data_IF_180061062198
#
_entry.id   IF_180061062198
#
_cell.length_a   1.000
_cell.length_b   1.000
_cell.length_c   1.000
_cell.angle_alpha   90.00
_cell.angle_beta   90.00
_cell.angle_gamma   90.00
#
_symmetry.space_group_name_H-M   'P 1'
#
loop_
_entity.id
_entity.type
_entity.pdbx_description
1 polymer ?
#
# COMPACT_ATOMS: atom_id res chain seq x y z
N UNK A 1 21.51 5.22 6.97
CA UNK A 1 22.22 5.17 8.67
C UNK A 1 22.06 3.90 9.26
N UNK A 2 22.65 3.25 9.67
CA UNK A 2 23.40 2.38 10.54
C UNK A 2 22.56 1.98 11.69
N UNK A 3 21.60 0.98 11.50
CA UNK A 3 20.61 0.49 12.55
C UNK A 3 21.45 1.07 13.91
N UNK A 4 20.90 1.91 14.68
CA UNK A 4 21.56 1.51 16.26
C UNK A 4 20.46 -0.04 16.74
N UNK A 5 21.67 -0.88 16.92
CA UNK A 5 21.02 -2.25 17.67
C UNK A 5 19.91 -1.62 18.96
N UNK A 6 18.53 -2.38 18.48
CA UNK A 6 17.26 -1.62 19.65
C UNK A 6 17.56 -2.34 20.70
N UNK A 7 17.73 -1.94 22.18
CA UNK A 7 17.56 -2.61 23.33
C UNK A 7 16.03 -3.04 23.80
N UNK A 8 15.79 -4.24 23.60
CA UNK A 8 14.53 -4.63 24.05
C UNK A 8 13.88 -3.99 25.89
N UNK A 9 13.32 -4.01 25.92
CA UNK A 9 12.42 -3.41 27.28
C UNK A 9 13.08 -4.81 28.32
N UNK A 10 13.49 -5.13 29.35
CA UNK A 10 13.54 -6.25 29.74
C UNK A 10 11.84 -6.75 30.54
N UNK A 11 10.41 -6.34 30.37
CA UNK A 11 9.52 -6.84 30.78
C UNK A 11 9.34 -7.87 29.28
N UNK A 12 9.95 -7.27 28.25
CA UNK A 12 9.42 -7.85 26.69
C UNK A 12 9.97 -9.19 26.78
N UNK A 13 11.52 -9.26 27.17
CA UNK A 13 12.27 -10.42 27.16
C UNK A 13 11.80 -11.70 28.37
N UNK A 14 11.19 -11.42 29.64
CA UNK A 14 10.68 -12.37 30.61
C UNK A 14 8.82 -12.68 29.38
N UNK A 15 8.68 -11.78 29.23
CA UNK A 15 7.13 -12.33 28.38
C UNK A 15 7.32 -13.22 27.62
N UNK A 16 8.49 -12.95 26.29
CA UNK A 16 8.72 -13.83 25.33
C UNK A 16 8.86 -15.25 26.01
N UNK A 17 9.85 -15.27 26.83
CA UNK A 17 10.57 -16.93 27.94
C UNK A 17 8.89 -17.25 28.23
N UNK A 18 8.10 -16.33 28.99
CA UNK A 18 6.81 -17.14 29.70
C UNK A 18 5.81 -17.81 28.21
N UNK A 19 5.70 -16.46 26.90
CA UNK A 19 4.80 -17.11 26.08
C UNK A 19 5.24 -18.70 25.53
N UNK A 20 6.70 -18.59 25.00
CA UNK A 20 7.68 -19.74 24.80
C UNK A 20 7.25 -21.40 25.44
N UNK A 21 7.17 -20.81 26.89
CA UNK A 21 7.22 -21.74 27.49
C UNK A 21 5.79 -22.22 27.90
N UNK A 22 4.75 -21.66 27.71
CA UNK A 22 3.11 -21.51 27.76
C UNK A 22 2.67 -22.81 27.01
N UNK A 23 1.77 -23.78 27.67
CA UNK A 23 1.47 -24.60 26.99
C UNK A 23 0.47 -24.71 25.69
N UNK A 24 -0.74 -23.67 25.70
CA UNK A 24 -1.27 -23.06 24.65
C UNK A 24 -0.48 -22.64 23.36
N UNK A 25 1.35 -22.61 23.23
CA UNK A 25 1.93 -22.72 22.11
C UNK A 25 2.93 -23.30 22.52
N UNK A 26 2.37 -24.72 22.62
CA UNK A 26 2.97 -26.00 22.30
C UNK A 26 3.16 -26.58 21.13
N UNK A 27 4.24 -27.05 20.41
CA UNK A 27 4.20 -27.30 18.87
C UNK A 27 4.70 -26.22 18.09
N UNK A 28 4.57 -24.87 18.65
CA UNK A 28 5.00 -23.67 17.75
C UNK A 28 6.41 -23.27 17.65
N UNK A 29 6.73 -23.72 15.86
CA UNK A 29 8.22 -24.02 16.22
C UNK A 29 8.62 -21.82 16.26
N UNK A 30 9.49 -22.17 16.98
CA UNK A 30 10.55 -21.08 17.35
C UNK A 30 11.79 -21.30 17.49
N UNK A 31 13.36 -20.68 17.05
CA UNK A 31 14.52 -20.74 16.87
C UNK A 31 15.55 -19.96 17.58
N UNK A 32 16.26 -20.34 18.59
CA UNK A 32 17.15 -19.31 18.87
C UNK A 32 18.23 -19.10 18.41
N UNK A 33 18.49 -17.42 18.23
CA UNK A 33 19.48 -17.18 17.67
C UNK A 33 20.73 -17.28 18.44
N UNK A 34 22.35 -16.55 17.56
CA UNK A 34 23.46 -17.38 18.10
C UNK A 34 23.88 -16.39 19.37
N UNK A 35 23.36 -15.50 19.52
CA UNK A 35 23.02 -14.83 20.80
C UNK A 35 22.53 -15.32 21.96
N UNK A 36 21.47 -16.24 21.74
CA UNK A 36 20.63 -17.19 22.96
C UNK A 36 19.25 -16.36 22.82
N UNK A 37 19.07 -15.46 21.91
CA UNK A 37 18.06 -14.36 21.92
C UNK A 37 16.75 -15.70 20.90
N UNK A 38 15.49 -15.68 21.70
CA UNK A 38 14.89 -16.13 20.61
C UNK A 38 14.04 -15.35 19.27
N UNK A 39 14.38 -15.95 18.21
CA UNK A 39 13.86 -15.47 17.45
C UNK A 39 12.12 -15.14 16.91
N UNK A 40 12.53 -14.22 17.15
CA UNK A 40 10.35 -13.82 17.51
C UNK A 40 9.91 -13.37 16.27
N UNK A 41 11.03 -13.25 15.32
CA UNK A 41 10.38 -12.82 14.10
C UNK A 41 10.95 -13.45 12.87
N UNK A 42 9.82 -13.69 11.99
CA UNK A 42 10.20 -15.10 11.07
C UNK A 42 8.88 -14.48 9.74
N UNK A 43 9.32 -14.39 8.71
CA UNK A 43 8.60 -13.92 7.79
C UNK A 43 7.83 -15.08 7.11
N UNK A 44 6.59 -15.07 7.18
CA UNK A 44 5.63 -16.10 6.36
C UNK A 44 5.99 -16.79 5.22
N UNK A 45 7.16 -16.54 4.47
CA UNK A 45 7.67 -16.94 3.34
C UNK A 45 8.99 -17.93 3.63
N UNK A 46 9.56 -17.89 5.10
CA UNK A 46 10.46 -18.27 5.37
C UNK A 46 10.03 -20.13 5.64
N UNK A 47 11.21 -21.04 6.28
CA UNK A 47 10.73 -22.75 6.26
C UNK A 47 10.14 -22.66 7.62
N UNK A 48 10.22 -21.99 8.52
CA UNK A 48 9.70 -21.48 9.85
C UNK A 48 8.25 -20.76 9.91
N UNK A 49 8.14 -20.01 9.08
CA UNK A 49 6.76 -18.95 8.88
C UNK A 49 5.95 -20.07 8.12
N UNK A 50 6.08 -20.39 7.24
CA UNK A 50 5.26 -21.75 6.76
C UNK A 50 5.02 -23.17 7.16
N UNK A 51 5.71 -23.33 8.45
CA UNK A 51 5.49 -24.36 9.51
C UNK A 51 4.66 -23.44 10.97
N UNK A 52 4.97 -22.45 10.99
CA UNK A 52 3.70 -21.53 12.19
C UNK A 52 2.50 -21.15 11.57
N UNK A 53 2.57 -21.44 10.37
CA UNK A 53 1.19 -21.56 9.40
C UNK A 53 0.16 -22.59 9.86
N UNK A 54 1.03 -23.44 9.56
CA UNK A 54 0.41 -25.07 9.73
C UNK A 54 0.03 -25.26 10.76
N UNK A 55 0.69 -24.89 11.78
CA UNK A 55 0.48 -25.01 13.44
C UNK A 55 -0.97 -24.39 13.78
N UNK A 56 -0.55 -23.36 12.94
CA UNK A 56 -2.25 -22.55 13.55
C UNK A 56 -3.18 -22.53 12.64
N UNK A 57 -3.57 -23.43 11.30
CA UNK A 57 -4.19 -24.42 10.78
C UNK A 57 -4.82 -25.65 11.69
N UNK A 58 -3.97 -26.06 11.95
CA UNK A 58 -3.91 -27.60 13.20
C UNK A 58 -4.70 -27.41 14.04
N UNK A 59 -4.07 -25.95 14.99
CA UNK A 59 -4.59 -25.12 16.05
C UNK A 59 -6.33 -24.91 15.96
N UNK A 60 -6.59 -24.48 14.80
CA UNK A 60 -7.64 -23.68 14.59
C UNK A 60 -8.84 -24.92 14.54
N UNK A 61 -8.14 -26.11 13.39
CA UNK A 61 -8.91 -27.07 13.53
C UNK A 61 -9.72 -27.36 15.18
N UNK A 62 -8.70 -28.07 15.97
CA UNK A 62 -8.72 -28.23 17.50
C UNK A 62 -9.54 -26.83 17.88
N UNK A 63 -9.62 -25.84 17.36
CA UNK A 63 -10.63 -24.73 18.17
C UNK A 63 -11.90 -25.01 17.53
N UNK A 64 -12.55 -25.75 16.99
CA UNK A 64 -13.45 -25.93 15.68
C UNK A 64 -13.55 -24.42 15.09
N UNK A 65 -12.74 -24.24 14.75
CA UNK A 65 -12.53 -22.53 14.05
C UNK A 65 -12.46 -23.13 12.33
N UNK A 66 -13.36 -22.53 11.79
CA UNK A 66 -12.86 -22.25 10.39
C UNK A 66 -11.70 -21.44 9.51
N UNK A 67 -11.42 -22.28 8.57
CA UNK A 67 -10.48 -21.65 8.13
C UNK A 67 -10.35 -20.52 6.73
N UNK A 68 -10.82 -19.57 7.49
CA UNK A 68 -10.56 -18.04 6.58
C UNK A 68 -10.03 -17.14 6.37
N UNK A 69 -10.04 -16.03 6.18
CA UNK A 69 -9.11 -15.29 6.20
C UNK A 69 -9.47 -14.25 7.92
N UNK A 70 -8.93 -13.81 8.53
CA UNK A 70 -8.67 -13.30 9.74
C UNK A 70 -8.77 -14.43 10.66
N UNK A 71 -8.71 -16.12 10.62
CA UNK A 71 -8.43 -17.03 11.26
C UNK A 71 -7.29 -17.08 12.58
N UNK A 72 -6.15 -16.86 11.81
CA UNK A 72 -4.72 -16.41 12.63
C UNK A 72 -5.21 -15.33 13.87
N UNK A 73 -5.62 -14.44 13.71
CA UNK A 73 -5.81 -13.76 14.64
C UNK A 73 -6.85 -14.03 15.49
N UNK A 74 -7.73 -14.76 15.19
CA UNK A 74 -9.01 -15.39 15.91
C UNK A 74 -7.93 -16.40 16.77
N UNK A 75 -7.38 -17.50 16.24
CA UNK A 75 -6.49 -18.69 16.94
C UNK A 75 -5.28 -17.76 18.12
N UNK A 76 -4.37 -16.81 17.81
CA UNK A 76 -3.83 -16.11 18.27
C UNK A 76 -4.46 -15.05 19.51
N UNK A 77 -5.28 -14.83 19.26
CA UNK A 77 -6.10 -13.98 20.46
C UNK A 77 -6.62 -15.25 21.40
N UNK A 78 -7.40 -16.66 21.09
CA UNK A 78 -7.87 -17.23 21.62
C UNK A 78 -7.00 -18.10 22.45
N UNK A 79 -5.66 -18.70 22.07
CA UNK A 79 -4.71 -19.37 22.94
C UNK A 79 -3.85 -18.14 23.39
N UNK A 80 -3.97 -17.10 23.56
CA UNK A 80 -3.03 -16.17 24.38
C UNK A 80 -3.16 -16.08 25.72
N UNK A 81 -1.98 -16.25 26.38
CA UNK A 81 -2.67 -16.84 28.07
C UNK A 81 -3.17 -15.94 28.65
N UNK A 82 -2.88 -14.73 28.50
CA UNK A 82 -2.89 -13.39 29.41
C UNK A 82 -4.14 -12.49 28.92
N UNK A 83 -4.42 -12.71 27.36
CA UNK A 83 -4.78 -11.30 26.46
C UNK A 83 -3.92 -10.53 27.00
N UNK A 84 -2.93 -10.05 27.32
CA UNK A 84 -2.00 -9.14 27.42
C UNK A 84 -1.10 -8.96 26.84
N UNK A 85 -0.73 -8.30 25.87
CA UNK A 85 0.90 -7.67 25.37
C UNK A 85 1.55 -6.77 25.80
N UNK A 86 2.91 -7.42 25.96
CA UNK A 86 4.21 -6.46 26.16
C UNK A 86 4.83 -5.92 25.24
N UNK A 87 4.85 -4.06 25.05
CA UNK A 87 5.83 -3.59 24.22
C UNK A 87 7.17 -3.89 24.31
N UNK A 88 7.82 -4.06 23.05
CA UNK A 88 9.26 -4.18 23.43
C UNK A 88 10.43 -3.54 23.80
N UNK A 89 9.51 -1.94 23.52
CA UNK A 89 10.34 -0.15 23.25
C UNK A 89 10.11 0.03 24.97
N UNK A 90 9.01 0.79 25.41
CA UNK A 90 8.18 0.68 26.68
C UNK A 90 8.33 -0.04 27.73
N UNK A 91 7.80 -1.25 27.57
CA UNK A 91 7.34 -2.42 28.55
C UNK A 91 5.39 -2.53 28.61
N UNK A 92 5.07 -1.52 28.49
CA UNK A 92 4.35 -1.04 28.63
C UNK A 92 3.18 -2.24 28.09
N UNK A 93 1.95 -2.66 28.91
CA UNK A 93 1.03 -3.80 29.01
C UNK A 93 -0.03 -3.10 28.49
N UNK A 94 -0.32 -3.84 27.32
CA UNK A 94 -1.46 -3.41 26.69
C UNK A 94 -2.34 -4.82 26.06
N UNK A 95 -4.04 -4.79 26.35
CA UNK A 95 -5.06 -5.40 25.67
C UNK A 95 -5.02 -5.94 24.64
N UNK A 96 -4.55 -7.27 23.89
CA UNK A 96 -5.32 -7.33 22.59
C UNK A 96 -6.33 -7.18 22.42
N UNK A 97 -7.45 -6.93 23.54
CA UNK A 97 -9.22 -6.83 22.51
C UNK A 97 -9.00 -5.54 22.00
N UNK A 98 -10.15 -5.10 21.70
CA UNK A 98 -10.24 -3.61 21.56
C UNK A 98 -10.59 -2.95 22.49
N UNK A 99 -9.70 -2.42 23.42
CA UNK A 99 -10.64 -1.67 24.18
C UNK A 99 -9.47 -0.14 24.28
N UNK A 100 -9.41 0.01 23.09
CA UNK A 100 -8.22 1.59 23.18
C UNK A 100 -9.22 2.49 21.91
N UNK A 101 -9.50 3.27 22.54
CA UNK A 101 -10.31 4.64 21.34
C UNK A 101 -9.61 4.84 20.43
N UNK A 102 -10.36 4.70 18.86
CA UNK A 102 -9.95 5.32 18.03
C UNK A 102 -10.11 7.39 18.33
N UNK A 103 -9.10 7.69 17.38
CA UNK A 103 -9.21 9.58 17.39
C UNK A 103 -10.80 10.01 17.19
N UNK A 104 -11.27 9.21 16.55
CA UNK A 104 -13.08 9.57 16.33
C UNK A 104 -13.98 9.69 17.28
N UNK A 105 -13.56 8.55 18.01
CA UNK A 105 -14.07 8.24 19.40
C UNK A 105 -14.13 9.44 20.70
N UNK A 106 -12.66 9.29 20.45
CA UNK A 106 -12.11 10.13 21.39
C UNK A 106 -12.62 11.46 21.10
N UNK A 107 -12.65 12.28 20.05
CA UNK A 107 -13.39 13.65 20.14
C UNK A 107 -15.04 13.71 20.83
N UNK A 108 -15.76 12.24 19.91
CA UNK A 108 -16.86 12.39 20.63
C UNK A 108 -17.20 12.49 21.77
N UNK A 109 -16.75 11.35 22.95
CA UNK A 109 -16.25 11.66 24.25
C UNK A 109 -15.76 13.17 24.64
N UNK A 110 -15.32 13.94 24.18
CA UNK A 110 -14.49 14.93 24.73
C UNK A 110 -15.36 16.12 24.27
N UNK A 111 -16.28 16.31 22.99
CA UNK A 111 -17.44 16.77 22.51
C UNK A 111 -18.84 16.67 23.55
N UNK A 112 -19.04 15.18 24.11
CA UNK A 112 -20.26 15.36 24.93
C UNK A 112 -19.59 15.21 26.69
N UNK A 113 -18.91 15.15 27.24
CA UNK A 113 -18.30 15.10 27.99
C UNK A 113 -17.39 16.00 28.67
N UNK A 114 -16.28 16.90 27.89
CA UNK A 114 -15.55 17.93 27.91
C UNK A 114 -14.11 17.09 28.81
N UNK A 115 -13.99 16.28 28.79
CA UNK A 115 -12.58 14.98 28.99
C UNK A 115 -12.01 14.56 27.90
N UNK A 116 -10.52 14.58 28.24
CA UNK A 116 -9.50 14.47 27.32
C UNK A 116 -8.81 13.23 27.81
N UNK A 117 -8.73 12.44 27.17
CA UNK A 117 -8.19 11.28 27.00
C UNK A 117 -7.24 10.88 25.48
N UNK A 118 -6.02 9.95 25.69
CA UNK A 118 -5.43 9.39 24.43
C UNK A 118 -5.85 8.11 24.37
N UNK A 119 -5.25 7.83 22.96
CA UNK A 119 -5.61 6.64 22.20
C UNK A 119 -4.99 5.17 23.19
N UNK A 120 -4.11 5.26 24.41
CA UNK A 120 -3.45 4.60 25.41
C UNK A 120 -4.60 4.50 26.12
N UNK A 121 -5.36 5.29 26.83
CA UNK A 121 -6.13 4.84 28.05
C UNK A 121 -6.97 3.22 27.19
N UNK A 122 -7.60 2.59 28.58
CA UNK A 122 -8.23 1.71 27.99
C UNK A 122 -9.19 2.17 28.55
N UNK A 123 -10.99 1.60 27.56
CA UNK A 123 -12.25 2.29 27.70
C UNK A 123 -12.66 2.19 29.16
N UNK A 124 -12.35 1.07 29.90
CA UNK A 124 -12.72 1.14 31.66
C UNK A 124 -12.03 2.06 31.84
N UNK A 125 -11.63 2.49 32.38
CA UNK A 125 -10.60 3.89 32.37
C UNK A 125 -10.99 5.26 32.47
N UNK A 126 -11.58 4.96 31.02
CA UNK A 126 -12.29 6.16 30.73
C UNK A 126 -13.70 6.60 31.12
N UNK A 127 -14.43 4.95 31.32
CA UNK A 127 -15.59 5.14 31.49
C UNK A 127 -15.66 5.41 33.54
N UNK A 128 -14.81 4.45 34.03
CA UNK A 128 -14.40 5.48 35.45
C UNK A 128 -14.61 6.90 35.87
N UNK A 129 -13.67 7.36 34.91
CA UNK A 129 -13.22 8.88 34.35
C UNK A 129 -14.11 9.80 34.42
N UNK A 130 -15.38 9.21 33.26
CA UNK A 130 -16.74 10.07 32.89
C UNK A 130 -17.52 9.85 34.43
N UNK A 131 -17.71 9.02 35.00
CA UNK A 131 -18.41 8.64 36.27
C UNK A 131 -18.03 9.42 37.13
N UNK A 132 -16.32 9.91 37.67
CA UNK A 132 -15.97 10.55 38.71
C UNK A 132 -15.87 12.04 38.67
N UNK A 133 -16.47 12.19 37.04
CA UNK A 133 -16.84 13.78 36.60
C UNK A 133 -17.77 14.14 36.99
N UNK A 134 -18.83 13.50 37.50
CA UNK A 134 -20.33 13.29 37.94
C UNK A 134 -21.50 13.17 37.07
N UNK A 135 -20.93 12.58 36.06
CA UNK A 135 -21.93 12.59 34.59
C UNK A 135 -22.65 11.29 35.10
N UNK A 136 -24.22 10.65 35.33
CA UNK A 136 -24.86 10.18 35.67
C UNK A 136 -24.90 8.42 34.66
N UNK A 137 -24.30 7.83 35.18
CA UNK A 137 -24.17 6.44 34.14
C UNK A 137 -25.57 6.00 33.37
N UNK A 138 -26.90 6.36 33.43
CA UNK A 138 -27.44 5.99 32.32
C UNK A 138 -27.03 6.89 31.28
N UNK A 139 -26.39 8.37 31.88
CA UNK A 139 -26.14 8.98 30.53
C UNK A 139 -25.11 8.64 29.89
N UNK A 140 -24.15 7.93 30.78
CA UNK A 140 -22.92 7.22 30.00
C UNK A 140 -23.45 6.01 29.38
N UNK A 141 -24.04 4.77 29.69
CA UNK A 141 -24.95 3.48 29.14
C UNK A 141 -25.08 4.48 27.71
N UNK A 142 -25.97 5.19 27.74
CA UNK A 142 -26.95 5.59 26.81
C UNK A 142 -26.00 6.61 25.36
N UNK A 143 -24.54 6.91 25.74
CA UNK A 143 -23.92 7.33 25.04
C UNK A 143 -23.34 5.99 24.35
N UNK A 144 -22.64 5.03 24.92
CA UNK A 144 -22.19 3.64 24.75
C UNK A 144 -23.16 2.72 23.63
N UNK A 145 -24.67 2.96 24.45
CA UNK A 145 -25.27 2.51 23.45
C UNK A 145 -25.70 2.70 22.01
N UNK A 146 -25.54 4.66 21.97
CA UNK A 146 -25.98 4.87 20.60
C UNK A 146 -25.05 5.13 19.78
N UNK A 147 -23.37 5.00 20.10
CA UNK A 147 -21.85 5.26 19.36
C UNK A 147 -21.85 3.55 19.02
N UNK A 148 -21.81 2.28 19.18
CA UNK A 148 -21.99 1.20 19.07
C UNK A 148 -23.43 0.59 18.55
N UNK A 149 -24.07 1.20 18.40
CA UNK A 149 -25.36 0.62 17.69
C UNK A 149 -25.56 -0.92 18.96
N UNK A 150 -26.08 -0.80 19.66
CA UNK A 150 -26.07 -1.70 21.18
C UNK A 150 -27.72 -1.85 21.36
N UNK A 151 -28.11 -3.19 20.97
CA UNK A 151 -29.73 -3.34 20.94
C UNK A 151 -30.43 -3.09 22.95
N UNK A 152 -29.73 -3.48 23.70
CA UNK A 152 -29.98 -3.23 24.67
C UNK A 152 -28.98 -3.31 26.06
N UNK A 153 -29.00 -2.32 26.77
CA UNK A 153 -27.89 -1.82 27.37
C UNK A 153 -28.16 -2.03 29.22
N UNK A 154 -29.79 -1.96 29.48
CA UNK A 154 -30.11 -1.99 30.69
C UNK A 154 -30.20 -3.24 31.38
N UNK A 155 -29.94 -3.18 33.02
CA UNK A 155 -29.57 -3.81 33.61
C UNK A 155 -27.96 -4.71 33.76
N UNK A 156 -27.30 -4.25 32.39
CA UNK A 156 -25.95 -5.02 32.07
C UNK A 156 -24.94 -4.21 33.15
N UNK A 157 -24.08 -4.65 33.70
CA UNK A 157 -22.82 -3.75 34.02
C UNK A 157 -21.85 -3.51 33.13
N UNK A 158 -21.06 -2.64 34.06
CA UNK A 158 -20.20 -1.91 32.78
C UNK A 158 -19.13 -2.50 32.15
N UNK A 159 -18.68 -4.07 32.37
CA UNK A 159 -17.60 -4.83 31.95
C UNK A 159 -18.59 -5.30 30.97
N UNK A 160 -19.90 -6.53 31.23
CA UNK A 160 -20.84 -6.41 30.27
C UNK A 160 -20.96 -5.77 29.04
N UNK A 161 -21.12 -4.28 29.21
CA UNK A 161 -21.66 -3.08 28.00
C UNK A 161 -19.73 -3.01 27.17
N UNK A 162 -18.85 -2.98 28.04
CA UNK A 162 -17.48 -2.71 27.21
C UNK A 162 -16.78 -4.23 26.50
N UNK A 163 -17.45 -5.58 26.99
CA UNK A 163 -17.53 -6.37 26.18
C UNK A 163 -18.55 -6.51 24.59
N UNK A 164 -19.89 -6.05 24.92
CA UNK A 164 -20.52 -5.83 23.98
C UNK A 164 -19.66 -4.67 22.95
N UNK A 165 -18.90 -3.79 22.90
CA UNK A 165 -18.41 -2.38 22.63
C UNK A 165 -17.30 -3.04 21.91
N UNK A 166 -16.38 -4.09 22.44
CA UNK A 166 -15.68 -4.83 22.09
C UNK A 166 -15.51 -5.92 20.95
N UNK A 167 -16.89 -6.57 20.72
CA UNK A 167 -17.62 -7.83 19.75
C UNK A 167 -18.05 -6.89 18.81
N UNK A 168 -18.55 -5.62 18.94
CA UNK A 168 -18.83 -4.80 18.18
C UNK A 168 -17.46 -4.47 17.14
N UNK A 169 -16.53 -4.49 17.83
CA UNK A 169 -15.52 -3.87 16.90
C UNK A 169 -14.53 -5.08 16.18
N UNK A 170 -14.37 -5.65 16.96
CA UNK A 170 -13.79 -7.17 16.63
C UNK A 170 -14.60 -8.00 15.52
N UNK A 171 -15.57 -8.00 15.89
CA UNK A 171 -16.30 -9.20 15.00
C UNK A 171 -17.66 -7.87 13.82
N UNK A 172 -18.12 -7.18 14.04
CA UNK A 172 -18.67 -6.27 12.97
C UNK A 172 -17.66 -4.88 12.48
N UNK A 173 -16.97 -4.71 12.58
CA UNK A 173 -15.95 -4.11 11.97
C UNK A 173 -15.55 -2.57 12.42
N UNK A 174 -16.70 -2.45 13.50
CA UNK A 174 -17.06 -1.10 13.91
C UNK A 174 -15.34 -0.37 14.71
N UNK A 175 -15.66 1.09 13.98
CA UNK A 175 -13.66 1.38 14.10
C UNK A 175 -13.61 2.31 15.12
N UNK A 176 -14.86 2.02 16.03
CA UNK A 176 -14.43 3.03 17.49
C UNK A 176 -13.35 2.73 18.49
N UNK A 177 -13.08 1.26 18.83
CA UNK A 177 -12.20 0.41 19.57
C UNK A 177 -11.04 0.12 18.52
N UNK A 178 -9.48 -0.32 19.03
CA UNK A 178 -9.08 -0.95 18.64
C UNK A 178 -7.98 -1.70 19.16
N UNK A 179 -7.18 -2.94 19.28
CA UNK A 179 -6.59 -3.26 20.58
C UNK A 179 -5.30 -2.78 20.59
N UNK A 180 -4.90 -3.42 21.94
CA UNK A 180 -3.54 -2.46 22.32
C UNK A 180 -2.16 -2.72 21.31
N UNK A 181 -1.78 -4.94 20.91
CA UNK A 181 -1.69 -4.72 19.95
C UNK A 181 -2.03 -5.38 17.97
N UNK A 182 -1.62 -5.18 17.52
CA UNK A 182 -2.72 -5.75 16.21
C UNK A 182 -2.24 -6.96 16.03
N UNK A 183 -3.09 -8.13 15.61
CA UNK A 183 -2.54 -9.41 14.80
C UNK A 183 -1.19 -9.35 14.02
N UNK A 184 -0.12 -10.46 13.96
CA UNK A 184 1.07 -10.23 13.02
C UNK A 184 1.30 -11.35 12.65
N UNK A 185 0.23 -12.35 12.87
CA UNK A 185 1.11 -13.50 12.66
C UNK A 185 0.89 -13.95 11.11
N UNK A 186 1.75 -15.01 10.38
CA UNK A 186 2.79 -15.86 11.68
C UNK A 186 4.36 -15.42 11.38
N UNK A 187 4.28 -13.76 10.99
CA UNK A 187 5.72 -13.00 11.33
C UNK A 187 6.17 -12.59 12.37
N UNK A 188 5.27 -12.70 13.48
CA UNK A 188 5.19 -12.84 15.42
C UNK A 188 5.01 -14.34 15.83
N UNK A 189 5.79 -14.24 16.66
CA UNK A 189 5.87 -15.79 17.65
C UNK A 189 4.51 -15.78 18.34
N UNK A 190 4.12 -14.77 19.27
CA UNK A 190 2.82 -14.60 20.02
C UNK A 190 1.60 -14.06 18.85
N UNK A 191 1.94 -13.77 17.63
CA UNK A 191 0.82 -13.54 16.67
C UNK A 191 0.51 -12.00 17.09
N UNK A 192 1.01 -11.47 17.65
CA UNK A 192 1.11 -10.36 17.96
C UNK A 192 1.83 -9.17 17.05
N UNK A 193 2.14 -7.89 16.80
CA UNK A 193 2.64 -6.51 16.83
C UNK A 193 4.10 -6.36 17.66
N UNK A 194 5.05 -5.89 17.47
CA UNK A 194 6.06 -6.46 18.66
C UNK A 194 5.93 -5.13 19.51
N UNK A 195 5.81 -3.71 18.86
CA UNK A 195 5.25 -2.16 18.80
C UNK A 195 3.65 -2.78 19.84
N UNK A 196 3.00 -2.15 20.63
CA UNK A 196 1.67 -1.78 21.01
C UNK A 196 1.72 -0.53 20.27
N UNK A 197 0.34 0.02 20.57
CA UNK A 197 0.05 1.30 20.46
C UNK A 197 0.75 2.32 21.07
N UNK A 198 0.99 2.29 22.42
CA UNK A 198 2.02 3.11 23.22
C UNK A 198 3.17 3.59 22.26
N UNK A 199 3.85 2.97 21.58
CA UNK A 199 4.94 2.63 20.37
C UNK A 199 4.97 2.92 19.11
N UNK A 200 4.12 2.33 18.68
CA UNK A 200 3.68 1.41 17.48
C UNK A 200 4.28 3.17 16.07
N UNK A 201 3.64 4.62 16.53
CA UNK A 201 3.00 5.42 15.67
C UNK A 201 4.83 6.00 16.14
N UNK A 202 5.45 5.61 16.37
CA UNK A 202 6.59 6.38 16.79
C UNK A 202 7.92 5.37 15.91
N UNK A 203 7.61 3.94 15.89
CA UNK A 203 9.10 3.04 16.07
C UNK A 203 8.25 1.85 14.84
N UNK A 204 7.29 2.14 14.38
CA UNK A 204 7.15 1.39 13.20
C UNK A 204 7.14 2.56 11.88
N UNK A 205 8.20 2.72 11.55
CA UNK A 205 8.47 3.48 10.45
C UNK A 205 8.04 3.38 9.01
N UNK A 206 7.19 2.15 8.86
CA UNK A 206 6.90 1.97 7.87
C UNK A 206 5.45 2.71 7.97
N UNK A 207 4.59 3.12 9.23
CA UNK A 207 3.45 3.20 9.54
C UNK A 207 3.69 4.74 10.07
N UNK A 208 4.05 5.71 9.90
CA UNK A 208 4.25 7.07 10.32
C UNK A 208 3.35 7.37 9.98
N UNK A 209 1.66 8.08 10.79
CA UNK A 209 1.09 9.19 10.05
C UNK A 209 1.18 9.57 9.04
N UNK A 210 2.57 10.04 8.56
CA UNK A 210 2.77 10.85 7.29
C UNK A 210 3.32 9.86 6.23
N UNK A 211 3.50 8.64 7.10
CA UNK A 211 3.34 7.41 5.19
C UNK A 211 2.38 7.04 5.34
N UNK A 212 1.17 7.18 6.32
CA UNK A 212 0.08 6.62 6.18
C UNK A 212 -0.90 7.78 5.52
N UNK A 213 -0.86 8.84 5.44
CA UNK A 213 -1.48 9.53 4.42
C UNK A 213 -0.77 9.39 3.52
N UNK A 214 0.37 9.11 3.09
CA UNK A 214 1.05 9.06 1.17
C UNK A 214 0.37 7.49 0.66
N UNK A 215 -0.76 6.84 1.25
CA UNK A 215 -1.43 5.59 0.80
C UNK A 215 -2.55 6.09 -0.36
N UNK A 216 -2.64 6.97 -0.56
CA UNK A 216 -3.65 7.67 -1.45
C UNK A 216 -2.79 8.18 -2.58
N UNK A 217 -1.54 7.92 -2.45
CA UNK A 217 -0.35 8.24 -3.31
C UNK A 217 0.01 7.18 -3.99
N UNK A 218 -0.04 7.08 -5.60
CA UNK A 218 0.45 5.48 -6.40
C UNK A 218 1.83 5.76 -6.72
N UNK A 219 2.46 5.20 -5.79
CA UNK A 219 4.05 5.41 -5.76
C UNK A 219 4.59 4.59 -6.96
N UNK A 220 3.76 3.80 -7.57
CA UNK A 220 4.25 3.17 -8.78
C UNK A 220 4.33 3.93 -10.27
N UNK A 221 3.38 4.68 -10.25
CA UNK A 221 3.32 5.92 -11.35
C UNK A 221 4.49 6.74 -11.39
N UNK A 222 5.54 6.74 -9.87
CA UNK A 222 6.79 7.46 -10.32
C UNK A 222 7.54 6.35 -10.70
N UNK A 223 7.91 5.38 -10.29
CA UNK A 223 8.26 4.10 -9.96
C UNK A 223 8.70 3.47 -11.82
N UNK A 224 7.49 3.61 -12.19
CA UNK A 224 7.23 3.65 -13.83
C UNK A 224 7.17 4.49 -14.75
N UNK A 225 7.88 5.75 -13.79
CA UNK A 225 7.74 7.06 -15.10
C UNK A 225 6.41 6.89 -15.87
N UNK A 226 5.57 7.04 -15.84
CA UNK A 226 3.86 7.10 -16.04
C UNK A 226 3.66 8.78 -16.39
N UNK A 227 2.47 8.62 -17.92
CA UNK A 227 1.80 9.91 -17.59
C UNK A 227 0.73 9.79 -17.18
N UNK A 228 0.09 10.69 -17.31
CA UNK A 228 -1.41 11.32 -16.52
C UNK A 228 -0.90 12.38 -15.85
N UNK A 229 -2.40 12.98 -15.78
CA UNK A 229 -2.57 13.98 -14.54
C UNK A 229 -2.32 13.23 -12.85
N UNK A 230 -1.44 12.94 -12.70
CA UNK A 230 -0.61 12.08 -11.67
C UNK A 230 -1.39 12.70 -9.80
N UNK A 231 -1.21 13.83 -10.20
CA UNK A 231 -1.97 14.90 -8.92
C UNK A 231 -3.22 14.92 -8.83
N UNK A 232 -4.01 14.79 -9.81
CA UNK A 232 -4.87 14.70 -10.33
C UNK A 232 -5.96 13.35 -9.65
N UNK A 233 -5.03 12.34 -10.08
CA UNK A 233 -5.18 10.79 -10.20
C UNK A 233 -5.01 10.51 -8.46
N UNK A 234 -4.23 11.17 -7.42
CA UNK A 234 -3.98 10.82 -6.59
C UNK A 234 -5.06 11.18 -5.53
N UNK A 235 -5.46 12.70 -5.73
CA UNK A 235 -6.69 13.74 -5.13
C UNK A 235 -8.15 12.49 -5.63
N UNK A 236 -8.53 12.30 -6.71
CA UNK A 236 -9.50 11.19 -6.77
C UNK A 236 -9.81 9.78 -6.44
N UNK A 237 -8.76 9.02 -6.18
CA UNK A 237 -8.40 8.15 -5.37
C UNK A 237 -8.43 8.52 -3.86
N UNK A 238 -8.25 9.51 -3.65
CA UNK A 238 -8.49 9.98 -1.89
C UNK A 238 -9.95 10.76 -1.59
N UNK A 239 -10.74 10.77 -2.39
CA UNK A 239 -11.94 11.61 -2.61
C UNK A 239 -13.20 10.62 -2.01
N UNK A 240 -14.32 11.25 -1.30
CA UNK A 240 -15.69 10.62 -1.31
C UNK A 240 -15.88 9.19 -2.07
N UNK A 241 -15.50 9.21 -3.27
CA UNK A 241 -16.19 8.49 -4.82
C UNK A 241 -15.33 6.85 -3.92
N UNK A 242 -14.19 6.87 -3.14
CA UNK A 242 -14.32 5.41 -3.24
C UNK A 242 -13.57 5.06 -1.12
N UNK A 243 -15.01 5.80 -0.47
CA UNK A 243 -14.99 5.67 0.91
C UNK A 243 -15.18 4.45 1.30
N UNK A 244 -16.26 3.46 0.82
CA UNK A 244 -16.69 2.29 0.77
C UNK A 244 -15.78 1.24 0.22
N UNK A 245 -15.21 1.41 -1.23
CA UNK A 245 -14.75 0.55 -2.21
C UNK A 245 -13.50 1.25 -2.42
N UNK A 246 -12.34 0.58 -2.66
CA UNK A 246 -10.93 0.72 -3.12
C UNK A 246 -11.01 1.23 -4.26
N UNK A 247 -9.89 2.35 -4.66
CA UNK A 247 -9.58 2.45 -6.05
C UNK A 247 -8.26 1.57 -6.57
N UNK A 248 -9.09 1.52 -8.08
CA UNK A 248 -8.05 0.48 -8.51
C UNK A 248 -8.11 1.27 -10.25
N UNK A 249 -7.09 0.82 -10.89
CA UNK A 249 -6.30 0.97 -12.28
C UNK A 249 -6.80 -0.07 -13.29
N UNK A 250 -7.78 0.79 -14.25
CA UNK A 250 -8.19 0.28 -15.22
C UNK A 250 -7.22 -0.74 -15.87
N UNK A 251 -6.13 -0.26 -16.10
CA UNK A 251 -4.97 -1.03 -17.28
C UNK A 251 -3.68 -1.07 -16.02
N UNK A 252 -3.13 -2.08 -15.72
CA UNK A 252 -2.01 -1.84 -14.97
C UNK A 252 -0.48 -1.12 -14.92
N UNK A 253 -0.37 -0.24 -14.00
CA UNK A 253 0.45 1.19 -14.50
C UNK A 253 1.99 -0.05 -14.84
N UNK A 254 1.89 -1.10 -14.08
CA UNK A 254 3.37 -1.75 -14.55
C UNK A 254 3.38 -2.38 -15.83
N UNK A 255 2.29 -2.13 -16.46
CA UNK A 255 2.04 -2.07 -18.04
C UNK A 255 2.58 -1.18 -19.22
N UNK A 256 2.36 -0.10 -18.66
CA UNK A 256 2.66 1.55 -18.91
C UNK A 256 1.56 2.36 -19.16
N UNK A 257 0.43 1.60 -18.47
CA UNK A 257 -0.73 2.66 -18.18
C UNK A 257 -0.75 3.48 -17.42
N UNK A 258 -1.02 4.84 -17.95
CA UNK A 258 -1.27 6.62 -17.27
C UNK A 258 -1.79 6.36 -15.77
N UNK A 259 -1.29 6.99 -14.98
CA UNK A 259 -1.74 7.47 -13.62
C UNK A 259 -2.95 9.10 -14.06
N UNK A 260 -4.26 8.74 -14.48
CA UNK A 260 -4.52 9.38 -14.74
C UNK A 260 -6.05 9.26 -13.68
N UNK A 261 -7.12 10.55 -13.48
CA UNK A 261 -8.19 10.22 -12.79
C UNK A 261 -9.20 9.64 -13.52
N UNK A 262 -9.30 9.65 -14.75
CA UNK A 262 -10.36 8.95 -16.01
C UNK A 262 -10.41 7.39 -15.86
N UNK A 263 -9.30 7.03 -15.62
CA UNK A 263 -8.32 5.40 -15.76
C UNK A 263 -8.75 4.84 -14.75
N UNK A 264 -9.12 5.58 -13.38
CA UNK A 264 -9.54 5.25 -11.85
C UNK A 264 -10.60 4.67 -12.02
N UNK A 265 -10.74 3.20 -11.67
CA UNK A 265 -12.31 2.70 -10.91
C UNK A 265 -12.85 2.41 -9.51
N UNK A 266 -13.93 1.99 -9.23
CA UNK A 266 -13.71 1.66 -7.87
C UNK A 266 -13.88 -0.17 -7.92
N UNK A 267 -13.56 -0.40 -7.11
CA UNK A 267 -13.04 -1.89 -6.78
C UNK A 267 -13.44 -2.32 -5.51
N UNK A 268 -14.19 -4.10 -5.04
CA UNK A 268 -14.17 -4.35 -3.78
C UNK A 268 -12.71 -4.86 -3.38
N UNK A 269 -12.40 -4.50 -2.05
CA UNK A 269 -11.01 -5.34 -1.67
C UNK A 269 -10.84 -6.43 -1.92
N UNK A 270 -11.41 -7.74 -2.43
CA UNK A 270 -11.34 -8.91 -2.28
C UNK A 270 -10.85 -9.07 -3.84
N UNK A 271 -11.90 -7.84 -5.11
CA UNK A 271 -11.44 -8.37 -6.44
C UNK A 271 -10.11 -7.92 -6.43
N UNK A 272 -9.90 -6.47 -5.73
CA UNK A 272 -8.38 -5.70 -5.88
C UNK A 272 -7.09 -6.35 -6.11
N UNK A 273 -7.39 -7.38 -4.91
CA UNK A 273 -6.46 -8.35 -4.76
C UNK A 273 -5.77 -9.40 -5.28
N UNK A 274 -6.94 -9.98 -6.21
CA UNK A 274 -6.71 -10.84 -7.35
C UNK A 274 -6.55 -10.50 -8.69
N UNK A 275 -6.86 -8.68 -9.30
CA UNK A 275 -6.57 -8.18 -10.68
C UNK A 275 -4.93 -8.45 -10.27
N UNK A 276 -3.73 -7.69 -9.66
CA UNK A 276 -2.55 -7.44 -9.66
C UNK A 276 -2.37 -6.80 -10.70
N UNK A 277 -1.63 -7.48 -11.74
CA UNK A 277 -1.30 -7.04 -12.89
C UNK A 277 -1.41 -8.10 -14.43
N UNK A 278 -2.40 -8.09 -13.97
CA UNK A 278 -3.36 -9.35 -15.38
C UNK A 278 -4.21 -8.08 -16.06
N UNK A 279 -3.90 -8.24 -17.28
CA UNK A 279 -4.73 -7.09 -18.48
C UNK A 279 -5.54 -8.35 -18.86
N UNK A 280 -6.87 -7.68 -18.38
CA UNK A 280 -7.93 -8.19 -18.81
C UNK A 280 -9.28 -7.80 -20.20
N UNK A 281 -9.89 -8.58 -21.02
CA UNK A 281 -10.32 -8.08 -22.21
C UNK A 281 -11.38 -7.08 -21.51
N UNK A 282 -12.53 -7.03 -20.47
CA UNK A 282 -13.06 -6.37 -19.91
C UNK A 282 -12.40 -5.16 -19.30
N UNK A 283 -10.73 -4.97 -19.22
CA UNK A 283 -10.17 -4.03 -19.42
C UNK A 283 -9.83 -2.94 -20.47
N UNK A 284 -9.56 -4.01 -21.38
CA UNK A 284 -9.53 -3.23 -22.82
C UNK A 284 -10.35 -2.35 -23.01
N UNK A 285 -11.71 -2.96 -22.79
CA UNK A 285 -13.12 -2.61 -23.59
C UNK A 285 -13.63 -1.21 -22.52
N UNK A 286 -13.43 -1.16 -21.32
CA UNK A 286 -13.30 -0.16 -20.25
C UNK A 286 -12.76 0.90 -20.72
N UNK A 287 -11.42 0.77 -20.66
CA UNK A 287 -10.13 1.37 -21.54
C UNK A 287 -10.66 2.30 -22.78
N UNK A 288 -11.28 1.45 -23.88
CA UNK A 288 -11.50 1.97 -24.90
C UNK A 288 -12.92 3.06 -24.96
N UNK A 289 -13.79 2.72 -23.78
CA UNK A 289 -14.94 3.60 -23.73
C UNK A 289 -14.69 4.85 -23.11
N UNK A 290 -13.35 4.74 -21.58
CA UNK A 290 -12.87 6.01 -21.62
C UNK A 290 -12.49 6.71 -22.87
N UNK A 291 -11.30 6.36 -22.96
CA UNK A 291 -10.71 7.02 -24.35
C UNK A 291 -11.36 7.53 -25.14
N UNK A 292 -12.47 7.10 -25.60
CA UNK A 292 -13.41 7.55 -26.79
C UNK A 292 -14.29 9.04 -26.18
N UNK A 293 -14.59 8.44 -24.89
CA UNK A 293 -15.62 9.68 -24.18
C UNK A 293 -14.40 10.87 -23.79
N UNK A 294 -13.14 10.80 -23.46
CA UNK A 294 -12.21 11.92 -23.21
C UNK A 294 -11.20 12.31 -23.74
N UNK A 295 -10.93 11.86 -24.57
CA UNK A 295 -9.84 11.85 -25.92
C UNK A 295 -8.43 12.05 -25.14
N UNK A 296 -8.24 11.42 -23.88
CA UNK A 296 -6.76 10.94 -23.44
C UNK A 296 -6.50 9.83 -23.84
N UNK A 297 -5.20 9.49 -23.98
CA UNK A 297 -4.49 8.44 -24.06
C UNK A 297 -4.45 7.45 -22.73
N UNK A 298 -4.87 5.98 -22.82
CA UNK A 298 -4.49 5.28 -21.42
C UNK A 298 -3.36 5.13 -21.52
N UNK A 299 -2.25 5.22 -22.29
CA UNK A 299 -1.11 4.93 -22.54
C UNK A 299 -0.20 6.17 -22.16
N UNK A 300 0.91 5.72 -21.45
CA UNK A 300 2.51 6.82 -21.27
C UNK A 300 3.35 6.52 -22.37
N UNK A 301 3.55 7.79 -23.28
CA UNK A 301 4.24 7.87 -24.56
C UNK A 301 4.90 6.85 -24.70
N UNK A 302 5.89 6.03 -23.93
CA UNK A 302 6.97 4.96 -24.21
C UNK A 302 6.08 4.11 -24.67
N UNK A 303 4.79 3.50 -24.43
CA UNK A 303 3.92 2.21 -25.19
C UNK A 303 2.45 2.59 -25.94
N UNK A 304 2.67 3.90 -26.96
CA UNK A 304 1.62 4.46 -27.03
C UNK A 304 1.58 3.52 -28.34
N UNK A 305 2.25 2.97 -29.22
CA UNK A 305 2.52 2.40 -30.32
C UNK A 305 2.12 1.03 -30.16
N UNK A 306 2.25 0.16 -29.24
CA UNK A 306 1.97 -1.35 -28.86
C UNK A 306 0.06 -0.96 -28.68
N UNK A 307 -0.19 0.13 -27.49
CA UNK A 307 -1.73 0.74 -27.40
C UNK A 307 -2.32 0.66 -28.58
N UNK A 308 -1.94 1.73 -30.27
CA UNK A 308 -2.40 1.41 -31.12
C UNK A 308 -2.81 0.27 -31.37
N UNK A 309 -1.32 -0.66 -31.90
CA UNK A 309 -1.46 -2.05 -32.53
C UNK A 309 -2.48 -2.73 -31.68
N UNK A 310 -2.93 -2.75 -30.29
CA UNK A 310 -3.89 -3.71 -29.46
C UNK A 310 -5.13 -3.38 -29.77
N UNK A 311 -5.30 -2.14 -29.78
CA UNK A 311 -6.59 -0.96 -29.89
C UNK A 311 -7.10 -1.60 -31.66
N UNK A 312 -6.54 -1.53 -32.58
CA UNK A 312 -6.44 -2.16 -33.64
C UNK A 312 -6.78 -3.49 -34.27
N UNK A 313 -6.20 -4.32 -33.44
CA UNK A 313 -6.20 -5.91 -33.50
C UNK A 313 -6.96 -6.71 -32.29
N UNK A 314 -7.50 -5.72 -31.33
CA UNK A 314 -8.20 -6.42 -30.15
C UNK A 314 -9.36 -6.90 -31.05
N UNK A 315 -9.63 -7.94 -30.84
CA UNK A 315 -11.52 -8.43 -31.68
C UNK A 315 -11.88 -9.25 -30.06
N UNK A 316 -12.95 -9.64 -30.35
CA UNK A 316 -13.90 -10.51 -28.98
C UNK A 316 -13.28 -11.76 -29.29
N UNK A 317 -13.00 -13.02 -30.51
CA UNK A 317 -12.48 -13.97 -30.49
C UNK A 317 -10.89 -14.44 -30.30
N UNK A 318 -10.10 -13.28 -29.90
CA UNK A 318 -9.14 -13.79 -29.73
C UNK A 318 -8.85 -12.61 -28.11
N UNK A 319 -9.77 -13.37 -27.29
CA UNK A 319 -9.96 -12.94 -25.36
C UNK A 319 -8.75 -13.53 -25.38
N UNK A 320 -8.12 -14.84 -25.72
CA UNK A 320 -6.68 -15.50 -25.09
C UNK A 320 -5.79 -14.83 -25.24
N UNK A 321 -5.19 -13.83 -26.42
CA UNK A 321 -4.10 -12.96 -26.40
C UNK A 321 -3.48 -12.05 -25.72
N UNK A 322 -4.88 -11.67 -25.25
CA UNK A 322 -5.18 -10.40 -24.18
C UNK A 322 -4.17 -10.65 -22.92
N UNK A 323 -4.43 -11.97 -22.68
CA UNK A 323 -3.24 -11.78 -20.68
C UNK A 323 -2.19 -12.65 -21.52
N UNK A 324 -1.57 -12.94 -22.40
CA UNK A 324 -0.74 -13.65 -22.88
C UNK A 324 0.16 -12.73 -23.91
N UNK A 325 0.05 -12.40 -25.27
CA UNK A 325 0.40 -11.82 -26.03
C UNK A 325 0.82 -10.07 -25.55
N UNK A 326 -0.84 -9.84 -25.73
CA UNK A 326 -0.30 -8.33 -25.56
C UNK A 326 0.10 -8.00 -24.08
N UNK A 327 -0.05 -8.39 -23.10
CA UNK A 327 0.70 -8.49 -22.09
C UNK A 327 1.86 -8.50 -22.35
N UNK A 328 2.63 -9.27 -22.46
CA UNK A 328 3.90 -9.92 -22.36
C UNK A 328 4.78 -8.70 -23.70
N UNK A 329 4.07 -8.40 -24.24
CA UNK A 329 4.63 -6.94 -25.37
C UNK A 329 4.74 -6.20 -24.25
N UNK A 330 4.03 -5.55 -24.06
CA UNK A 330 4.03 -4.27 -22.98
C UNK A 330 4.83 -4.50 -22.21
N UNK A 331 4.98 -5.77 -21.16
CA UNK A 331 5.96 -6.43 -20.16
C UNK A 331 7.38 -6.13 -20.98
N UNK A 332 8.15 -6.32 -22.32
CA UNK A 332 8.93 -7.05 -22.47
C UNK A 332 9.44 -5.24 -22.70
N UNK A 333 8.51 -4.48 -23.36
CA UNK A 333 8.55 -2.58 -23.55
C UNK A 333 8.95 -2.01 -22.39
N UNK A 334 8.21 -2.15 -21.42
CA UNK A 334 9.01 -1.30 -20.09
C UNK A 334 10.17 -2.03 -19.49
N UNK A 335 10.22 -3.23 -19.54
CA UNK A 335 11.78 -3.52 -19.12
C UNK A 335 12.42 -3.19 -20.48
N UNK A 336 12.74 -3.04 -21.72
CA UNK A 336 13.55 -2.01 -22.32
C UNK A 336 13.43 -0.68 -22.13
N UNK A 337 12.47 -0.26 -21.75
CA UNK A 337 12.42 1.33 -21.66
C UNK A 337 13.65 1.66 -20.24
N UNK A 338 12.67 1.13 -19.21
CA UNK A 338 13.35 0.99 -18.05
C UNK A 338 15.14 0.57 -17.72
N UNK A 339 15.38 0.01 -18.93
CA UNK A 339 16.87 -0.10 -19.37
C UNK A 339 17.27 0.75 -19.96
N UNK A 340 17.11 1.84 -20.79
CA UNK A 340 16.96 2.79 -21.73
C UNK A 340 17.33 3.80 -20.35
N UNK A 341 16.56 4.16 -19.83
CA UNK A 341 16.65 4.92 -18.78
C UNK A 341 17.82 5.26 -17.80
N UNK A 342 18.01 3.96 -17.22
CA UNK A 342 19.11 3.31 -16.45
C UNK A 342 20.46 3.45 -17.48
N UNK A 343 20.95 3.29 -18.08
CA UNK A 343 21.74 3.64 -19.37
C UNK A 343 21.92 4.92 -19.42
N UNK A 344 20.78 5.85 -20.06
CA UNK A 344 20.87 7.27 -19.74
C UNK A 344 21.66 8.08 -18.50
N UNK A 345 21.17 7.37 -17.20
CA UNK A 345 21.60 7.63 -16.15
C UNK A 345 23.22 7.39 -16.04
N UNK A 346 23.51 6.08 -16.65
CA UNK A 346 24.97 5.28 -15.81
C UNK A 346 25.64 6.30 -17.35
N UNK A 347 25.45 6.71 -18.33
CA UNK A 347 26.53 6.56 -19.50
C UNK A 347 26.55 7.85 -19.35
N UNK A 348 25.44 8.95 -19.44
CA UNK A 348 25.38 10.05 -19.45
C UNK A 348 25.67 11.25 -18.06
N UNK A 349 25.79 9.71 -17.04
CA UNK A 349 26.32 10.71 -15.42
C UNK A 349 25.10 11.51 -15.18
N UNK A 350 25.45 12.52 -14.89
CA UNK A 350 24.67 13.60 -14.18
C UNK A 350 23.36 14.35 -15.10
N UNK A 351 24.41 14.60 -16.26
CA UNK A 351 23.99 15.28 -17.78
C UNK A 351 22.60 14.30 -17.75
N UNK A 352 22.55 13.36 -17.75
CA UNK A 352 22.00 11.99 -18.16
C UNK A 352 20.25 12.04 -16.81
N UNK A 353 20.87 12.53 -15.78
CA UNK A 353 19.82 13.07 -14.75
C UNK A 353 19.04 14.10 -14.90
N UNK A 354 19.75 15.30 -15.22
CA UNK A 354 18.96 16.33 -15.71
C UNK A 354 18.53 16.74 -16.98
N UNK A 355 18.82 15.71 -17.54
CA UNK A 355 18.27 15.24 -19.19
C UNK A 355 16.28 14.92 -18.91
N UNK A 356 16.73 13.73 -17.98
CA UNK A 356 15.21 13.03 -17.61
C UNK A 356 14.24 13.83 -16.73
N UNK A 357 14.87 14.85 -15.95
CA UNK A 357 14.27 15.62 -14.83
C UNK A 357 13.79 16.55 -15.51
N UNK A 358 14.56 17.40 -16.71
CA UNK A 358 13.82 18.56 -17.36
C UNK A 358 12.55 18.06 -18.42
N UNK A 359 13.04 16.89 -18.82
CA UNK A 359 12.09 17.02 -20.28
C UNK A 359 10.62 15.81 -19.48
N UNK A 360 11.40 15.23 -18.97
CA UNK A 360 10.28 13.95 -18.41
C UNK A 360 9.60 14.05 -16.92
N UNK A 361 9.99 14.67 -16.12
CA UNK A 361 9.58 14.79 -14.76
C UNK A 361 8.70 16.53 -14.19
N UNK A 362 9.83 17.42 -14.65
CA UNK A 362 9.50 18.78 -14.88
C UNK A 362 8.36 19.26 -15.69
N UNK A 363 7.67 18.70 -16.65
CA UNK A 363 6.26 19.03 -17.31
C UNK A 363 5.27 18.21 -16.66
N UNK A 364 5.74 17.34 -15.86
CA UNK A 364 4.40 16.62 -15.37
C UNK A 364 3.78 17.35 -13.67
N UNK A 365 4.62 18.56 -13.37
CA UNK A 365 4.47 19.19 -12.32
C UNK A 365 3.43 20.53 -12.39
N UNK A 366 2.77 20.80 -13.14
CA UNK A 366 2.20 21.56 -13.87
C UNK A 366 0.93 21.05 -12.98
N UNK A 367 0.66 20.01 -13.29
CA UNK A 367 -0.64 19.04 -12.49
C UNK A 367 -0.35 19.53 -11.14
N UNK A 368 0.80 19.63 -10.11
CA UNK A 368 0.57 19.74 -9.02
C UNK A 368 0.43 21.07 -8.70
N UNK A 369 0.44 22.08 -9.57
CA UNK A 369 0.07 23.34 -8.53
C UNK A 369 -1.53 23.66 -8.52
N UNK A 370 -2.47 22.98 -8.96
CA UNK A 370 -3.92 23.18 -8.64
C UNK A 370 -4.79 22.06 -7.84
N UNK A 371 -5.75 22.22 -7.49
CA UNK A 371 -6.49 21.17 -6.81
C UNK A 371 -7.85 20.81 -7.64
N UNK A 372 -8.12 19.91 -7.84
CA UNK A 372 -8.83 19.07 -8.71
C UNK A 372 -10.26 18.91 -7.83
N UNK A 373 -11.53 19.17 -8.67
CA UNK A 373 -13.04 18.52 -8.25
C UNK A 373 -13.20 17.99 -9.52
N UNK A 374 -13.86 16.23 -9.56
CA UNK A 374 -14.12 15.18 -10.21
C UNK A 374 -15.44 15.29 -10.06
N UNK A 375 -15.96 14.73 -11.16
CA UNK A 375 -17.85 13.52 -11.27
C UNK A 375 -17.26 12.53 -10.99
N UNK A 376 -18.44 11.34 -10.55
CA UNK A 376 -18.11 10.42 -10.65
C UNK A 376 -17.35 9.31 -11.70
N UNK A 377 -16.83 9.69 -12.34
CA UNK A 377 -15.80 9.24 -13.34
C UNK A 377 -14.77 9.46 -13.66
N UNK A 378 -14.45 10.33 -12.92
CA UNK A 378 -12.88 10.81 -12.92
C UNK A 378 -13.02 12.19 -13.08
N UNK A 379 -13.84 12.31 -14.47
CA UNK A 379 -13.51 13.52 -15.07
C UNK A 379 -13.49 14.98 -14.02
N UNK A 380 -12.45 15.55 -14.85
CA UNK A 380 -11.98 16.87 -13.79
C UNK A 380 -13.28 17.67 -14.42
N UNK A 381 -14.06 18.39 -13.50
CA UNK A 381 -15.58 19.23 -13.49
C UNK A 381 -14.79 20.64 -12.79
N UNK A 382 -13.39 21.13 -12.31
CA UNK A 382 -13.39 22.07 -11.77
C UNK A 382 -11.27 22.12 -11.20
N UNK A 383 -10.81 23.04 -12.05
CA UNK A 383 -9.59 22.70 -11.76
C UNK A 383 -9.41 24.51 -10.83
N UNK A 384 -8.78 24.38 -9.72
CA UNK A 384 -8.25 25.83 -9.12
C UNK A 384 -7.38 25.78 -8.47
N UNK A 385 -6.05 27.07 -8.87
CA UNK A 385 -4.61 27.13 -8.12
C UNK A 385 -4.55 26.90 -6.71
N UNK A 386 -3.57 25.91 -6.76
CA UNK A 386 -3.53 25.63 -5.06
C UNK A 386 -2.74 26.65 -4.55
N UNK A 387 -2.77 26.95 -3.30
CA UNK A 387 -1.85 27.36 -2.40
C UNK A 387 -0.67 26.68 -1.95
N UNK A 388 0.83 26.55 -2.70
CA UNK A 388 1.30 25.26 -2.49
C UNK A 388 2.44 25.71 -1.14
N UNK A 389 1.85 24.67 -0.15
CA UNK A 389 2.59 24.74 1.51
C UNK A 389 4.21 23.96 0.84
N UNK A 390 4.97 24.27 2.16
CA UNK A 390 6.27 23.67 2.50
C UNK A 390 5.93 22.26 1.60
N UNK A 391 5.15 21.60 2.42
CA UNK A 391 4.84 19.91 2.25
C UNK A 391 5.03 19.76 0.80
N UNK A 392 3.65 20.57 0.03
CA UNK A 392 3.64 20.88 -1.81
C UNK A 392 5.33 20.68 -2.42
N UNK A 393 5.81 21.28 -1.77
CA UNK A 393 7.52 21.55 -2.19
C UNK A 393 8.26 20.13 -2.22
N UNK A 394 8.06 19.33 -0.93
CA UNK A 394 8.68 18.29 -0.99
C UNK A 394 7.99 17.27 -1.91
N UNK A 395 7.23 17.35 -2.45
CA UNK A 395 6.25 16.05 -3.07
C UNK A 395 6.99 16.28 -4.13
N UNK A 396 7.84 17.28 -5.08
CA UNK A 396 8.21 17.00 -6.27
C UNK A 396 10.09 16.28 -6.25
N UNK A 397 10.89 16.80 -4.96
CA UNK A 397 12.35 16.03 -4.53
C UNK A 397 11.49 14.27 -4.22
N UNK A 398 10.59 14.07 -3.54
CA UNK A 398 9.90 12.57 -3.23
C UNK A 398 9.88 11.83 -4.53
N UNK A 399 9.02 12.63 -5.65
CA UNK A 399 8.92 12.34 -7.06
C UNK A 399 10.10 12.17 -7.92
N UNK A 400 11.25 12.93 -7.80
CA UNK A 400 12.63 12.86 -8.79
C UNK A 400 13.39 11.69 -7.52
N UNK A 401 13.19 11.20 -6.60
CA UNK A 401 14.11 10.30 -5.75
C UNK A 401 13.12 9.19 -5.77
N UNK A 402 11.95 9.27 -5.62
CA UNK A 402 11.68 7.56 -5.81
C UNK A 402 11.89 6.75 -7.82
N UNK A 403 11.81 8.06 -8.71
CA UNK A 403 12.15 7.62 -10.28
C UNK A 403 13.15 6.98 -10.51
N UNK A 404 13.91 8.13 -9.72
CA UNK A 404 15.70 7.66 -9.64
C UNK A 404 16.04 6.09 -8.98
N UNK A 405 15.44 6.23 -7.76
CA UNK A 405 15.78 4.89 -6.76
C UNK A 405 14.73 3.80 -7.67
N UNK A 406 14.15 3.75 -8.65
CA UNK A 406 13.28 2.35 -9.18
C UNK A 406 14.37 2.09 -10.58
N UNK A 407 15.08 3.14 -10.67
CA UNK A 407 15.96 2.88 -12.06
C UNK A 407 16.54 1.80 -11.01
N UNK A 408 17.37 1.89 -10.12
CA UNK A 408 18.41 1.61 -9.85
C UNK A 408 18.10 -0.07 -9.06
N UNK A 409 17.08 -0.17 -7.93
CA UNK A 409 15.85 -1.10 -7.76
C UNK A 409 15.65 -2.13 -9.01
N UNK A 410 15.24 -1.13 -10.37
CA UNK A 410 15.64 -2.20 -11.48
C UNK A 410 16.45 -3.19 -12.09
N UNK A 411 17.91 -2.13 -11.67
CA UNK A 411 19.10 -2.22 -12.27
C UNK A 411 19.69 -3.95 -11.39
N UNK A 412 19.48 -3.79 -9.78
CA UNK A 412 19.94 -4.58 -9.34
C UNK A 412 19.15 -5.80 -8.67
N UNK A 413 17.65 -6.19 -9.16
CA UNK A 413 16.93 -7.27 -8.90
C UNK A 413 17.14 -8.29 -9.95
N UNK A 414 18.07 -9.42 -8.45
CA UNK A 414 18.56 -10.77 -9.48
C UNK A 414 17.33 -11.97 -10.24
N UNK A 415 16.06 -11.91 -9.49
CA UNK A 415 15.26 -12.60 -9.66
C UNK A 415 14.45 -12.11 -11.08
N UNK A 416 14.88 -11.58 -11.64
CA UNK A 416 13.77 -11.27 -13.03
C UNK A 416 13.66 -12.16 -14.28
N UNK A 417 12.77 -12.41 -14.19
CA UNK A 417 12.07 -13.43 -15.47
C UNK A 417 12.15 -12.52 -16.52
N UNK A 418 11.97 -11.54 -16.34
CA UNK A 418 12.19 -10.79 -17.85
C UNK A 418 13.72 -9.94 -17.82
N UNK A 419 14.34 -10.52 -18.72
CA UNK A 419 15.52 -9.27 -19.49
C UNK A 419 15.41 -8.16 -19.90
N UNK A 420 15.94 -7.32 -20.53
CA UNK A 420 16.11 -6.42 -21.38
C UNK A 420 16.78 -6.73 -22.55
N UNK A 421 15.48 -6.75 -23.34
CA UNK A 421 16.03 -6.67 -24.97
C UNK A 421 15.99 -5.90 -25.76
N UNK A 422 17.33 -5.40 -26.23
CA UNK A 422 17.47 -4.22 -27.46
C UNK A 422 18.45 -5.09 -28.09
N UNK A 423 18.58 -4.98 -29.76
CA UNK A 423 19.45 -5.11 -30.80
C UNK A 423 20.48 -4.62 -30.77
N UNK A 424 21.57 -4.66 -31.36
CA UNK A 424 22.95 -4.08 -31.56
C UNK A 424 22.72 -2.28 -32.19
N UNK A 425 21.68 -2.43 -33.03
CA UNK A 425 21.37 -1.21 -33.60
C UNK A 425 20.68 -0.48 -32.33
N UNK A 426 19.77 -0.86 -31.79
CA UNK A 426 19.04 -0.17 -31.01
C UNK A 426 20.48 0.26 -29.57
N UNK A 427 20.95 -0.79 -29.29
CA UNK A 427 22.20 -0.26 -28.25
C UNK A 427 23.09 0.82 -28.86
N UNK A 428 23.64 1.03 -29.96
CA UNK A 428 24.37 1.88 -30.94
C UNK A 428 23.49 2.88 -31.02
N UNK A 429 22.21 3.06 -31.06
CA UNK A 429 21.48 4.56 -31.15
C UNK A 429 21.15 4.91 -29.54
N UNK A 430 21.12 3.92 -28.94
CA UNK A 430 21.10 4.54 -27.49
C UNK A 430 22.63 4.95 -26.80
N UNK A 431 23.84 4.69 -27.46
CA UNK A 431 25.20 5.02 -27.18
C UNK A 431 25.81 6.67 -27.55
N UNK A 432 24.75 6.82 -28.76
CA UNK A 432 25.00 7.93 -29.34
C UNK A 432 23.87 8.96 -29.02
N UNK A 433 22.77 8.57 -27.76
CA UNK A 433 22.17 9.16 -27.55
C UNK A 433 22.35 9.83 -25.90
N UNK A 434 23.23 9.03 -25.61
CA UNK A 434 23.96 9.16 -24.27
C UNK A 434 25.24 10.10 -24.21
N UNK A 435 25.76 10.48 -25.76
CA UNK A 435 26.85 11.27 -26.07
C UNK A 435 26.33 12.28 -26.67
N UNK A 436 24.97 12.18 -27.20
CA UNK A 436 24.46 14.13 -27.38
C UNK A 436 23.85 14.44 -26.28
N UNK A 437 23.42 13.93 -25.28
CA UNK A 437 22.68 14.44 -24.27
C UNK A 437 24.04 14.89 -23.10
N UNK A 438 25.51 14.55 -23.07
CA UNK A 438 26.37 14.92 -22.85
C UNK A 438 26.46 16.57 -23.09
N UNK A 439 26.13 16.64 -24.44
CA UNK A 439 26.43 18.16 -25.60
C UNK A 439 25.42 18.93 -25.21
N UNK A 440 24.56 18.43 -24.33
CA UNK A 440 23.41 19.87 -23.93
C UNK A 440 22.32 20.16 -24.94
N UNK A 441 22.16 19.63 -25.62
CA UNK A 441 20.69 20.21 -26.60
C UNK A 441 19.59 19.07 -26.38
N UNK A 442 18.78 19.25 -25.26
CA UNK A 442 17.92 18.34 -24.64
C UNK A 442 16.61 18.23 -25.19
N UNK A 443 16.47 19.30 -26.19
CA UNK A 443 15.59 19.05 -27.33
C UNK A 443 15.44 18.14 -28.24
N UNK A 444 16.69 18.09 -29.11
CA UNK A 444 17.41 17.11 -29.76
C UNK A 444 17.36 15.48 -28.93
N UNK A 445 17.96 15.90 -28.04
CA UNK A 445 17.94 14.69 -27.33
C UNK A 445 16.53 13.36 -26.62
N UNK A 446 15.57 14.50 -26.65
CA UNK A 446 14.48 14.31 -26.56
C UNK A 446 13.86 13.41 -27.74
N UNK A 447 14.03 13.96 -28.94
CA UNK A 447 13.12 13.20 -30.42
C UNK A 447 14.15 11.93 -30.56
N UNK A 448 15.44 11.94 -30.27
CA UNK A 448 16.23 11.07 -29.88
C UNK A 448 15.84 9.74 -29.45
N UNK A 449 15.35 10.18 -28.17
CA UNK A 449 15.18 8.93 -27.28
C UNK A 449 13.55 8.39 -27.39
N UNK A 450 12.56 9.49 -27.87
CA UNK A 450 11.22 9.04 -28.43
C UNK A 450 11.50 8.24 -29.62
N UNK A 451 11.94 8.69 -30.88
CA UNK A 451 12.46 7.54 -31.96
C UNK A 451 13.10 5.87 -31.88
N UNK A 452 13.88 6.03 -30.33
CA UNK A 452 14.60 5.09 -30.28
C UNK A 452 13.63 4.11 -29.46
N UNK A 453 12.78 4.66 -28.68
CA UNK A 453 11.87 4.04 -28.15
C UNK A 453 10.38 3.00 -28.96
N UNK A 454 10.28 4.22 -29.87
CA UNK A 454 8.94 3.70 -31.02
C UNK A 454 9.86 2.75 -31.91
N UNK A 455 11.02 2.91 -32.05
CA UNK A 455 11.54 1.61 -32.87
C UNK A 455 11.32 0.50 -32.10
N UNK A 456 11.95 0.18 -31.17
CA UNK A 456 11.93 -0.97 -29.71
C UNK A 456 10.53 -1.30 -29.50
N UNK A 457 9.00 -0.54 -29.49
CA UNK A 457 7.99 -0.98 -29.53
C UNK A 457 7.46 -1.42 -31.52
N UNK A 458 7.91 -0.92 -32.31
CA UNK A 458 7.54 -1.47 -33.60
C UNK A 458 8.30 -2.96 -33.78
N UNK A 459 9.71 -2.90 -33.04
CA UNK A 459 10.05 -4.58 -33.38
C UNK A 459 9.58 -5.42 -32.60
N UNK A 460 9.09 -5.21 -31.13
CA UNK A 460 8.15 -5.55 -30.34
C UNK A 460 6.86 -6.65 -30.95
N UNK A 461 6.25 -5.53 -31.39
CA UNK A 461 5.18 -5.38 -32.26
C UNK A 461 5.37 -6.79 -33.72
N UNK A 462 6.51 -6.41 -34.40
CA UNK A 462 6.66 -7.53 -35.46
C UNK A 462 6.73 -8.95 -34.89
N UNK A 463 7.98 -8.78 -34.14
CA UNK A 463 8.13 -10.15 -33.34
C UNK A 463 6.79 -10.74 -33.04
N UNK A 464 6.24 -10.04 -32.14
CA UNK A 464 4.73 -10.59 -31.66
C UNK A 464 3.64 -11.26 -33.13
N UNK A 465 3.82 -10.40 -34.10
CA UNK A 465 3.05 -10.85 -34.80
C UNK A 465 3.56 -12.38 -35.89
N UNK A 466 4.99 -12.17 -35.39
CA UNK A 466 5.34 -13.44 -36.84
C UNK A 466 5.76 -14.78 -36.12
N UNK A 467 5.63 -14.91 -34.27
CA UNK A 467 5.35 -16.24 -33.74
C UNK A 467 3.93 -16.39 -32.80
#
# INVERSE_FOLDING_TARGET
MAKTERKWHPDFLSYMETIVKHPNYSGLPIERKRDGLLAWVASAKTTIGKRRIKWAEDKARSLGMHIQPGVYANVMLEIHPTKIKVCQICGSHMSIYYHYPSVNFLKAIESKFGLQFTGCNHIGEIWEKILESGVPENTLMTFFKSKFELEEVDGKSKNEIIDMCERKCREDGKALLSPGAMSNFPDRYDGFHTYNRCCRATQDKGRSRENLKSYTKDRRAYEYWSDGNLHAADMFMGSQSFSVMSADHMGPISLGFVHDPRYIRPMTNSDNSTKRDRLLVDDIKAILTVEAASDVSPMSWFSAEIWEFIKTNYDKQHADIVATVYRDMLKQNLANYMFVLKSIVDDAEECGRAFLVKEFIDPKYEGFHYAYKFDANGNIVKQTKRNITERGKKELDRFRRIAFQSLEDYATKDNRHLVPNLTEEERAELVRLCAAIKNGDFVVCRKMLERLVSRIETRIIQTATTA
#
